data_IF_988944424997
#
_entry.id   IF_988944424997
#
_cell.length_a   1.000
_cell.length_b   1.000
_cell.length_c   1.000
_cell.angle_alpha   90.00
_cell.angle_beta   90.00
_cell.angle_gamma   90.00
#
_symmetry.space_group_name_H-M   'P 1'
#
loop_
_entity.id
_entity.type
_entity.pdbx_description
1 polymer ?
#
# COMPACT_ATOMS: atom_id res chain seq x y z
N UNK A 1 0.77 74.39 -27.06
CA UNK A 1 0.71 72.83 -27.50
C UNK A 1 1.10 72.29 -25.42
N UNK A 2 -0.12 71.97 -25.48
CA UNK A 2 0.38 71.23 -23.72
C UNK A 2 0.45 69.68 -23.84
N UNK A 3 1.42 69.30 -23.39
CA UNK A 3 1.26 67.76 -23.50
C UNK A 3 0.67 67.04 -22.15
N UNK A 4 -0.74 66.57 -22.81
CA UNK A 4 -0.47 66.10 -20.86
C UNK A 4 -0.07 64.54 -21.09
N UNK A 5 1.03 63.79 -19.93
CA UNK A 5 1.45 63.05 -19.46
C UNK A 5 0.16 62.13 -18.64
N UNK A 6 -0.28 61.23 -19.25
CA UNK A 6 -1.07 60.27 -18.73
C UNK A 6 -0.28 59.07 -18.34
N UNK A 7 -0.17 59.37 -16.70
CA UNK A 7 0.74 58.12 -15.70
C UNK A 7 -0.09 56.85 -15.82
N UNK A 8 -0.66 56.00 -16.12
CA UNK A 8 -0.96 54.91 -15.52
C UNK A 8 -0.16 54.78 -14.10
N UNK A 9 -1.16 54.53 -13.99
CA UNK A 9 -0.76 53.41 -12.64
C UNK A 9 -1.45 51.81 -12.87
N UNK A 10 -0.56 50.91 -12.49
CA UNK A 10 -0.33 49.76 -12.77
C UNK A 10 -0.77 49.35 -10.92
N UNK A 11 -1.71 48.97 -10.41
CA UNK A 11 -1.90 48.41 -8.92
C UNK A 11 -1.55 46.80 -9.28
N UNK A 12 -0.51 46.49 -8.93
CA UNK A 12 0.18 45.29 -8.69
C UNK A 12 -0.80 44.76 -7.64
N UNK A 13 -1.77 44.04 -7.81
CA UNK A 13 -2.42 43.15 -6.75
C UNK A 13 -1.51 42.28 -6.60
N UNK A 14 -0.79 42.13 -6.10
CA UNK A 14 -0.37 41.07 -4.94
C UNK A 14 -0.64 40.45 -4.37
N UNK A 15 -1.95 39.17 -4.69
CA UNK A 15 -2.38 38.34 -4.02
C UNK A 15 -1.09 37.85 -2.27
N UNK A 16 -1.34 38.67 -1.33
CA UNK A 16 -0.49 38.17 -0.16
C UNK A 16 -0.87 36.58 -0.11
N UNK A 17 -0.53 35.77 -0.50
CA UNK A 17 -0.66 34.62 0.59
C UNK A 17 -0.35 34.74 1.36
N UNK A 18 -1.25 34.06 2.77
CA UNK A 18 -1.13 34.13 3.99
C UNK A 18 -0.44 32.82 4.16
N UNK A 19 1.45 33.64 4.65
CA UNK A 19 2.64 32.47 4.83
C UNK A 19 2.10 32.01 5.88
N UNK A 20 1.67 30.53 5.72
CA UNK A 20 0.81 29.36 6.74
C UNK A 20 2.48 28.44 7.11
N UNK A 21 2.35 27.78 7.72
CA UNK A 21 2.89 26.61 7.72
C UNK A 21 1.78 25.51 8.18
N UNK A 22 2.13 24.26 7.05
CA UNK A 22 1.45 23.21 7.21
C UNK A 22 2.59 21.87 8.00
N UNK A 23 1.66 20.97 8.99
CA UNK A 23 2.84 20.03 9.44
C UNK A 23 2.22 18.56 8.79
N UNK A 24 3.21 17.92 7.82
CA UNK A 24 3.05 16.71 7.36
C UNK A 24 3.47 15.05 8.25
N UNK A 25 2.47 14.78 8.12
CA UNK A 25 3.11 12.79 8.73
C UNK A 25 3.95 12.20 7.60
N UNK A 26 4.78 11.79 8.16
CA UNK A 26 4.96 10.42 6.64
C UNK A 26 5.32 9.62 7.50
N UNK A 27 5.41 8.18 6.90
CA UNK A 27 6.04 6.81 7.37
C UNK A 27 7.34 6.73 6.22
N UNK A 28 7.45 7.74 5.31
CA UNK A 28 8.88 7.31 4.01
C UNK A 28 10.40 7.63 4.44
N UNK A 29 10.87 6.73 4.02
CA UNK A 29 12.44 6.78 4.38
C UNK A 29 13.12 6.56 2.98
N UNK A 30 14.20 6.84 3.07
CA UNK A 30 15.08 6.66 1.59
C UNK A 30 14.76 7.57 0.47
N UNK A 31 14.38 6.94 -0.82
CA UNK A 31 14.11 8.33 -1.86
C UNK A 31 12.81 8.20 -1.90
N UNK A 32 12.26 7.89 -0.91
CA UNK A 32 10.32 8.21 -1.12
C UNK A 32 10.53 9.79 -0.54
N UNK A 33 11.49 9.61 0.68
CA UNK A 33 11.47 10.65 1.60
C UNK A 33 12.06 11.77 1.18
N UNK A 34 12.55 11.83 0.34
CA UNK A 34 13.98 12.64 -0.43
C UNK A 34 12.64 13.13 -1.28
N UNK A 35 11.79 12.18 -2.13
CA UNK A 35 11.04 12.79 -3.23
C UNK A 35 10.02 13.71 -2.39
N UNK A 36 9.22 13.87 -1.24
CA UNK A 36 8.12 14.25 -0.92
C UNK A 36 9.00 15.84 -0.30
N UNK A 37 10.37 15.76 0.17
CA UNK A 37 11.08 16.96 1.00
C UNK A 37 11.22 18.08 -0.50
N UNK A 38 11.58 17.29 -1.43
CA UNK A 38 11.93 18.25 -3.14
C UNK A 38 10.15 18.43 -3.34
N UNK A 39 9.43 18.01 -3.08
CA UNK A 39 7.59 17.91 -3.53
C UNK A 39 7.49 19.36 -2.98
N UNK A 40 7.87 19.17 -1.35
CA UNK A 40 7.30 20.40 -0.17
C UNK A 40 8.36 21.47 -0.54
N UNK A 41 9.15 21.28 -1.18
CA UNK A 41 10.44 22.71 -1.29
C UNK A 41 9.80 23.14 -2.40
N UNK A 42 9.61 22.50 -3.83
CA UNK A 42 9.03 23.09 -4.78
C UNK A 42 7.58 23.35 -4.50
N UNK A 43 6.19 23.11 -3.34
CA UNK A 43 4.86 23.40 -3.21
C UNK A 43 5.06 24.97 -2.29
N UNK A 44 6.84 24.73 -1.34
CA UNK A 44 6.65 26.37 -0.89
C UNK A 44 7.40 27.79 -1.98
N UNK A 45 7.93 27.00 -3.05
CA UNK A 45 8.70 28.00 -3.78
C UNK A 45 7.19 28.60 -4.44
N UNK A 46 6.15 27.86 -5.01
CA UNK A 46 5.09 28.17 -5.82
C UNK A 46 3.61 28.91 -4.93
N UNK A 47 3.91 28.60 -3.24
CA UNK A 47 2.53 28.89 -2.63
C UNK A 47 2.80 29.94 -1.78
N UNK A 48 4.42 30.11 -1.60
CA UNK A 48 4.61 30.47 -0.08
C UNK A 48 4.44 29.78 1.21
N UNK A 49 4.46 28.77 1.10
CA UNK A 49 3.26 27.66 2.56
C UNK A 49 4.83 26.88 2.60
N UNK A 50 4.85 27.39 4.02
CA UNK A 50 6.28 26.56 4.60
C UNK A 50 5.41 24.79 4.49
N UNK A 51 6.27 23.68 4.52
CA UNK A 51 5.63 22.71 4.83
C UNK A 51 6.75 21.69 5.69
N UNK A 52 6.37 21.21 7.17
CA UNK A 52 7.34 20.48 7.73
C UNK A 52 6.89 18.95 7.80
N UNK A 53 7.48 18.31 7.43
CA UNK A 53 7.83 16.66 6.89
C UNK A 53 8.32 16.36 8.86
N UNK A 54 7.50 15.48 9.22
CA UNK A 54 7.68 14.87 10.44
C UNK A 54 7.53 13.11 10.25
N UNK A 55 8.54 12.53 9.92
CA UNK A 55 8.51 11.24 10.26
C UNK A 55 8.03 10.25 11.23
N UNK A 56 6.73 9.79 11.20
CA UNK A 56 6.54 8.92 11.88
C UNK A 56 6.40 7.48 12.08
N UNK A 57 6.69 6.33 12.85
CA UNK A 57 6.60 4.96 12.50
C UNK A 57 4.92 4.55 12.10
N UNK A 58 5.18 3.64 10.57
CA UNK A 58 3.88 3.11 10.00
C UNK A 58 3.09 2.73 11.01
N UNK A 59 3.32 1.73 11.92
CA UNK A 59 2.51 1.19 12.80
C UNK A 59 1.68 2.55 14.19
N UNK A 60 2.41 3.51 14.04
CA UNK A 60 1.56 4.41 14.76
C UNK A 60 1.12 5.78 14.50
N UNK A 61 1.34 5.86 13.51
CA UNK A 61 0.65 6.95 12.35
C UNK A 61 -1.07 7.05 12.74
N UNK A 62 -1.74 6.12 12.37
CA UNK A 62 -3.14 5.87 12.71
C UNK A 62 -3.76 6.35 14.25
N UNK A 63 -3.10 5.58 15.43
CA UNK A 63 -2.90 6.01 16.55
C UNK A 63 -2.84 7.03 17.18
N UNK A 64 -1.93 7.45 16.81
CA UNK A 64 -1.53 8.69 17.24
C UNK A 64 -1.98 9.85 16.59
N UNK A 65 -2.92 9.68 15.50
CA UNK A 65 -3.98 11.09 14.96
C UNK A 65 -4.98 10.69 15.19
N UNK A 66 -5.53 9.79 15.59
CA UNK A 66 -6.79 9.57 16.47
C UNK A 66 -6.66 10.05 17.84
N UNK A 67 -5.82 10.06 18.22
CA UNK A 67 -5.95 10.79 19.29
C UNK A 67 -5.90 12.01 19.69
N UNK A 68 -4.22 12.68 18.88
CA UNK A 68 -4.08 13.56 18.78
C UNK A 68 -4.76 14.87 18.00
N UNK A 69 -5.44 14.55 17.21
CA UNK A 69 -5.80 15.25 16.12
C UNK A 69 -6.74 16.45 17.10
N UNK A 70 -8.08 15.78 17.87
CA UNK A 70 -9.08 16.45 18.59
C UNK A 70 -8.41 17.53 19.61
N UNK A 71 -6.87 17.51 20.04
CA UNK A 71 -6.45 18.04 20.98
C UNK A 71 -5.32 18.93 19.86
N UNK A 72 -5.53 19.26 18.68
CA UNK A 72 -4.89 20.06 17.87
C UNK A 72 -3.00 19.48 18.17
N UNK A 73 -2.90 18.40 18.76
CA UNK A 73 -1.57 17.92 18.59
C UNK A 73 -1.10 17.35 17.36
N UNK A 74 -2.35 17.21 16.57
CA UNK A 74 -2.27 15.91 14.94
C UNK A 74 -1.07 17.21 14.03
N UNK A 75 -0.76 16.34 12.56
CA UNK A 75 -0.44 17.21 11.58
C UNK A 75 -1.24 17.37 10.84
N UNK A 76 -1.40 18.67 10.13
CA UNK A 76 -2.46 19.29 9.12
C UNK A 76 -2.66 18.26 8.52
N UNK A 77 -2.02 17.46 7.56
CA UNK A 77 -1.90 15.80 6.39
C UNK A 77 -1.29 14.90 6.80
N UNK A 78 -1.69 13.89 6.51
CA UNK A 78 -0.76 12.43 6.12
C UNK A 78 -0.61 11.93 5.01
N UNK A 79 0.83 12.26 4.52
CA UNK A 79 1.38 11.57 3.23
C UNK A 79 1.97 10.42 3.48
N UNK A 80 1.78 8.76 3.45
CA UNK A 80 0.67 8.37 2.68
C UNK A 80 0.23 7.64 4.18
N UNK A 81 -1.57 7.25 3.84
CA UNK A 81 -2.18 6.28 4.28
C UNK A 81 -2.67 5.13 3.86
N UNK A 82 -2.71 4.24 3.62
CA UNK A 82 -3.56 3.01 3.35
C UNK A 82 -4.94 2.76 3.48
N UNK A 83 -5.68 2.76 2.51
CA UNK A 83 -6.50 2.52 2.53
C UNK A 83 -7.98 1.98 4.04
N UNK A 84 -7.21 0.95 4.69
CA UNK A 84 -7.83 0.15 5.10
C UNK A 84 -7.70 0.34 6.60
N UNK A 85 -6.62 1.78 6.89
CA UNK A 85 -6.86 2.44 8.10
C UNK A 85 -7.76 3.68 8.32
N UNK A 86 -7.86 4.10 7.23
CA UNK A 86 -8.98 5.35 6.47
C UNK A 86 -10.57 5.15 7.05
N UNK A 87 -11.17 4.11 7.34
CA UNK A 87 -12.39 3.75 7.73
C UNK A 87 -12.69 4.35 9.10
N UNK A 88 -11.52 3.57 10.00
CA UNK A 88 -11.34 3.79 11.72
C UNK A 88 -10.94 5.28 11.63
N UNK A 89 -10.54 5.42 11.07
CA UNK A 89 -9.96 7.22 11.33
C UNK A 89 -11.66 8.48 11.22
N UNK A 90 -12.27 8.19 9.37
CA UNK A 90 -12.82 8.85 9.20
C UNK A 90 -14.78 8.52 10.25
N UNK A 91 -14.72 7.38 10.95
CA UNK A 91 -15.94 6.79 12.16
C UNK A 91 -15.11 7.64 13.10
N UNK A 92 -13.94 7.79 13.91
CA UNK A 92 -13.63 8.60 14.84
C UNK A 92 -13.88 10.05 14.07
N UNK A 93 -14.30 10.64 13.00
CA UNK A 93 -14.38 12.12 13.02
C UNK A 93 -12.79 13.13 12.51
N UNK A 94 -11.77 12.10 12.48
CA UNK A 94 -10.66 13.01 12.43
C UNK A 94 -10.37 13.68 11.07
N UNK A 95 -10.94 12.68 9.90
CA UNK A 95 -10.33 13.18 8.43
C UNK A 95 -11.37 13.90 8.04
N UNK A 96 -11.00 15.19 7.19
CA UNK A 96 -11.72 15.83 6.96
C UNK A 96 -12.44 15.20 5.34
N UNK A 97 -13.70 15.47 5.24
CA UNK A 97 -14.23 14.98 3.70
C UNK A 97 -13.96 15.85 3.00
N UNK A 98 -13.25 15.03 1.81
CA UNK A 98 -12.68 16.01 0.72
C UNK A 98 -13.97 15.77 -0.47
N UNK A 99 -15.16 15.98 -0.57
CA UNK A 99 -15.78 16.31 -2.28
C UNK A 99 -16.12 17.51 -2.46
N UNK A 100 -16.11 18.06 -0.95
CA UNK A 100 -16.08 19.81 -2.27
C UNK A 100 -14.66 20.47 -2.29
N UNK A 101 -13.63 19.57 -1.97
CA UNK A 101 -12.30 20.42 -2.06
C UNK A 101 -11.75 19.46 -4.00
N UNK A 102 -12.21 18.47 -4.42
CA UNK A 102 -12.21 17.96 -5.40
C UNK A 102 -12.87 18.41 -7.16
N UNK A 103 -12.66 18.21 -7.79
CA UNK A 103 -13.22 17.90 -9.42
C UNK A 103 -13.83 16.76 -9.57
N UNK A 104 -15.02 16.62 -10.52
CA UNK A 104 -15.25 15.32 -11.00
C UNK A 104 -14.50 14.94 -11.88
N UNK A 105 -13.48 15.98 -12.77
CA UNK A 105 -12.80 15.92 -13.64
C UNK A 105 -12.01 14.94 -13.02
N UNK A 106 -11.03 15.54 -11.17
CA UNK A 106 -9.81 14.46 -10.88
C UNK A 106 -10.88 13.51 -11.06
N UNK A 107 -11.84 13.09 -10.24
CA UNK A 107 -12.70 11.67 -9.82
C UNK A 107 -12.19 10.60 -10.95
N UNK A 108 -12.90 11.29 -11.98
CA UNK A 108 -12.57 10.61 -13.30
C UNK A 108 -11.65 10.09 -13.58
N UNK A 109 -10.62 11.04 -13.91
CA UNK A 109 -8.98 10.89 -13.84
C UNK A 109 -8.24 9.69 -12.71
N UNK A 110 -8.96 9.10 -11.88
CA UNK A 110 -8.32 7.92 -11.33
C UNK A 110 -8.76 6.74 -11.57
N UNK A 111 -7.60 5.72 -11.37
CA UNK A 111 -8.52 4.42 -11.49
C UNK A 111 -9.81 4.09 -11.04
N UNK A 112 -10.76 3.46 -11.19
CA UNK A 112 -12.01 3.46 -9.72
C UNK A 112 -11.90 2.44 -8.69
N UNK A 113 -10.97 1.39 -8.29
CA UNK A 113 -10.76 1.29 -7.29
C UNK A 113 -9.46 2.15 -6.29
N UNK A 114 -8.62 3.25 -7.07
CA UNK A 114 -8.33 3.94 -6.06
C UNK A 114 -9.61 5.16 -5.50
N UNK A 115 -10.25 5.60 -6.32
CA UNK A 115 -11.72 6.04 -5.75
C UNK A 115 -12.89 5.58 -4.51
N UNK A 116 -12.85 3.85 -4.87
CA UNK A 116 -13.43 3.41 -3.79
C UNK A 116 -12.60 3.13 -2.89
N UNK A 117 -11.51 2.98 -2.91
CA UNK A 117 -10.38 2.56 -1.59
C UNK A 117 -10.43 3.76 -0.53
N UNK A 118 -10.75 4.58 -1.01
CA UNK A 118 -11.27 6.24 0.14
C UNK A 118 -12.67 6.93 0.14
N UNK A 119 -13.62 6.20 -0.26
CA UNK A 119 -14.36 6.21 -0.38
C UNK A 119 -15.30 5.51 0.81
N UNK A 120 -15.92 6.31 2.01
CA UNK A 120 -16.30 5.60 2.84
C UNK A 120 -17.96 6.12 3.73
N UNK A 121 -18.96 5.36 3.51
CA UNK A 121 -20.15 6.22 3.77
C UNK A 121 -20.75 7.58 2.62
N UNK A 122 -20.41 6.80 1.20
CA UNK A 122 -20.63 8.14 0.20
C UNK A 122 -19.86 9.50 0.40
N UNK A 123 -18.75 9.25 1.17
CA UNK A 123 -17.94 10.62 1.33
C UNK A 123 -16.23 9.96 0.73
N UNK A 124 -15.53 11.16 0.00
CA UNK A 124 -14.42 10.79 -0.24
C UNK A 124 -12.85 11.52 1.35
N UNK A 125 -12.53 10.54 1.66
CA UNK A 125 -11.71 11.32 3.07
C UNK A 125 -10.09 10.98 2.80
N UNK A 126 -9.87 10.56 1.23
CA UNK A 126 -8.55 10.79 0.79
C UNK A 126 -8.35 10.96 -0.67
N UNK A 127 -7.43 11.51 -0.75
CA UNK A 127 -6.99 12.04 -2.40
C UNK A 127 -6.01 11.12 -2.40
N UNK A 128 -6.00 9.74 -3.31
CA UNK A 128 -5.40 9.04 -4.11
C UNK A 128 -3.93 8.75 -4.98
N UNK A 129 -2.98 8.32 -4.07
CA UNK A 129 -1.82 8.63 -5.32
C UNK A 129 -0.69 7.62 -5.39
N UNK A 130 -1.06 6.49 -4.99
CA UNK A 130 -0.71 5.30 -5.83
C UNK A 130 -1.37 4.22 -5.24
N UNK A 131 -1.18 2.96 -5.91
CA UNK A 131 -1.80 1.84 -6.07
C UNK A 131 -0.34 0.37 -5.45
N UNK A 132 -0.45 0.12 -4.44
CA UNK A 132 0.29 -1.47 -4.62
C UNK A 132 -0.56 -2.50 -4.43
N UNK A 133 0.65 -3.69 -4.36
CA UNK A 133 0.57 -5.18 -3.87
C UNK A 133 2.16 -5.84 -3.82
N UNK A 134 1.90 -7.13 -3.38
CA UNK A 134 2.79 -7.84 -3.69
C UNK A 134 3.18 -8.48 -5.03
N UNK A 135 3.87 -8.61 -5.38
CA UNK A 135 4.49 -9.01 -6.60
C UNK A 135 5.52 -10.04 -6.45
N UNK A 136 5.58 -11.08 -7.64
CA UNK A 136 7.39 -12.01 -7.54
C UNK A 136 8.31 -10.79 -8.46
N UNK A 137 9.22 -10.52 -7.49
CA UNK A 137 10.47 -9.19 -8.16
C UNK A 137 11.42 -10.69 -7.91
N UNK A 138 12.04 -10.81 -9.49
CA UNK A 138 13.37 -11.33 -9.78
C UNK A 138 14.37 -10.58 -9.81
N UNK A 139 15.90 -10.98 -9.44
CA UNK A 139 17.29 -10.81 -9.72
C UNK A 139 17.27 -11.09 -11.19
N UNK A 140 17.18 -10.50 -12.27
CA UNK A 140 17.59 -10.87 -13.89
C UNK A 140 19.22 -11.55 -14.25
N UNK A 141 20.06 -11.18 -13.07
CA UNK A 141 21.45 -11.53 -13.11
C UNK A 141 21.30 -12.86 -12.80
N UNK A 142 20.79 -13.39 -12.03
CA UNK A 142 20.85 -15.02 -11.63
C UNK A 142 19.49 -15.77 -12.59
N UNK A 143 18.22 -15.07 -12.39
CA UNK A 143 16.97 -15.39 -13.14
C UNK A 143 16.74 -14.55 -14.83
N UNK A 144 17.16 -14.88 -15.64
CA UNK A 144 17.48 -14.13 -16.84
C UNK A 144 16.09 -14.27 -17.39
N UNK A 145 15.26 -15.82 -17.43
CA UNK A 145 14.41 -15.93 -17.57
C UNK A 145 13.54 -16.22 -16.94
N UNK A 146 12.66 -15.10 -16.33
CA UNK A 146 11.33 -15.53 -14.96
C UNK A 146 10.24 -16.65 -15.73
N UNK A 147 10.05 -17.39 -14.27
CA UNK A 147 9.54 -18.49 -14.73
C UNK A 147 7.88 -18.13 -14.87
N UNK A 148 7.31 -18.97 -15.65
CA UNK A 148 5.91 -18.54 -16.60
C UNK A 148 4.77 -19.07 -15.82
N UNK A 149 5.31 -20.45 -14.94
CA UNK A 149 4.57 -21.52 -14.15
C UNK A 149 4.50 -21.96 -13.01
N UNK A 150 4.20 -22.48 -12.16
CA UNK A 150 4.08 -22.77 -10.52
C UNK A 150 5.79 -23.76 -11.04
N UNK A 151 5.38 -24.75 -11.83
CA UNK A 151 6.76 -26.23 -11.97
C UNK A 151 7.81 -24.83 -12.55
N UNK A 152 8.19 -24.32 -13.06
CA UNK A 152 9.35 -23.76 -13.35
C UNK A 152 9.81 -22.51 -12.07
N UNK A 153 8.94 -21.70 -11.27
CA UNK A 153 9.37 -21.14 -10.08
C UNK A 153 9.49 -21.99 -9.28
N UNK A 154 9.55 -23.76 -8.96
CA UNK A 154 9.69 -24.13 -7.62
C UNK A 154 11.06 -24.94 -8.19
N UNK A 155 11.76 -24.94 -9.61
CA UNK A 155 12.37 -25.35 -10.10
C UNK A 155 13.87 -24.45 -9.72
N UNK A 156 13.62 -23.31 -10.47
CA UNK A 156 14.27 -22.20 -10.08
C UNK A 156 14.74 -21.80 -8.69
N UNK A 157 13.71 -21.87 -7.74
CA UNK A 157 13.40 -21.69 -6.54
C UNK A 157 14.75 -22.54 -5.68
N UNK A 158 14.58 -24.15 -5.89
CA UNK A 158 14.97 -25.06 -5.14
C UNK A 158 16.69 -24.87 -5.96
N UNK A 159 17.00 -24.87 -7.58
CA UNK A 159 18.61 -24.48 -7.41
C UNK A 159 19.15 -23.10 -7.52
N UNK A 160 18.37 -22.35 -6.68
CA UNK A 160 19.19 -21.18 -6.11
C UNK A 160 19.07 -21.37 -4.50
N UNK A 161 18.55 -22.26 -4.30
CA UNK A 161 18.53 -22.58 -2.29
C UNK A 161 19.85 -23.27 -2.10
N UNK A 162 20.92 -22.77 -1.65
CA UNK A 162 22.11 -23.44 -1.20
C UNK A 162 22.40 -22.89 0.12
N UNK A 163 23.67 -22.99 1.05
CA UNK A 163 24.10 -22.95 1.98
C UNK A 163 24.33 -21.18 2.07
N UNK A 164 24.55 -20.97 0.95
CA UNK A 164 25.18 -19.10 0.70
C UNK A 164 24.15 -18.42 -0.47
N UNK A 165 23.18 -19.02 -0.91
CA UNK A 165 21.98 -18.37 -1.38
C UNK A 165 20.29 -18.90 -1.61
N UNK A 166 19.66 -18.36 -1.42
CA UNK A 166 18.64 -18.41 -1.38
C UNK A 166 17.57 -18.41 -2.89
N UNK A 167 16.57 -19.21 -3.35
CA UNK A 167 16.02 -19.30 -4.39
C UNK A 167 14.36 -18.47 -4.14
N UNK A 168 13.63 -18.32 -3.23
CA UNK A 168 12.55 -17.54 -2.87
C UNK A 168 12.83 -17.26 -1.32
N UNK A 169 12.49 -15.66 -1.01
CA UNK A 169 11.89 -15.58 0.33
C UNK A 169 10.87 -14.70 0.46
N UNK A 170 10.41 -14.54 1.49
CA UNK A 170 8.93 -13.32 1.54
C UNK A 170 8.86 -12.98 3.38
N UNK A 171 8.49 -12.06 3.49
CA UNK A 171 7.84 -11.81 4.97
C UNK A 171 6.84 -12.60 4.94
N UNK A 172 7.28 -13.94 5.91
CA UNK A 172 6.26 -15.10 5.96
C UNK A 172 5.36 -14.99 7.14
N UNK A 173 5.55 -14.08 8.28
CA UNK A 173 4.53 -14.18 9.08
C UNK A 173 3.84 -12.68 8.96
N UNK A 174 3.84 -12.11 7.94
CA UNK A 174 2.80 -10.81 7.31
C UNK A 174 1.80 -11.34 6.55
N UNK A 175 0.62 -10.73 7.25
CA UNK A 175 -1.34 -10.96 6.41
C UNK A 175 -1.23 -10.75 5.09
N UNK A 176 -0.30 -9.17 4.63
CA UNK A 176 -0.45 -8.65 3.32
C UNK A 176 0.05 -9.23 2.43
N UNK A 177 1.74 -10.26 2.87
CA UNK A 177 2.14 -11.31 1.96
C UNK A 177 1.64 -11.72 2.07
N UNK A 178 0.88 -12.67 2.77
CA UNK A 178 0.17 -14.38 2.98
C UNK A 178 -1.30 -14.07 2.16
N UNK A 179 -2.32 -13.17 1.67
CA UNK A 179 -3.44 -13.28 1.67
C UNK A 179 -3.32 -13.66 0.28
N UNK A 180 -2.47 -13.80 -0.70
CA UNK A 180 -2.65 -14.68 -2.02
C UNK A 180 -2.91 -15.74 -2.01
N UNK A 181 -2.13 -16.55 -0.91
CA UNK A 181 -2.30 -18.06 -0.82
C UNK A 181 -3.72 -18.19 0.13
N UNK A 182 -4.55 -17.17 0.59
CA UNK A 182 -6.07 -17.22 1.03
C UNK A 182 -6.45 -17.42 -0.04
N UNK A 183 -6.53 -16.20 -0.83
CA UNK A 183 -7.61 -15.88 -2.31
C UNK A 183 -7.30 -17.47 -2.77
N UNK A 184 -6.25 -17.72 -3.80
CA UNK A 184 -5.99 -18.62 -4.26
C UNK A 184 -7.19 -20.01 -3.91
N UNK A 185 -7.51 -20.23 -2.40
CA UNK A 185 -8.16 -21.23 -2.38
C UNK A 185 -9.83 -21.12 -2.07
N UNK A 186 -10.20 -19.56 -2.41
CA UNK A 186 -11.31 -19.08 -2.40
C UNK A 186 -11.49 -18.14 -0.94
N UNK A 187 -10.71 -18.05 -0.38
CA UNK A 187 -10.82 -17.32 0.84
C UNK A 187 -11.28 -15.81 0.34
N UNK A 188 -12.00 -15.05 1.93
CA UNK A 188 -12.17 -13.45 1.46
C UNK A 188 -12.39 -13.22 3.24
N UNK A 189 -11.78 -12.07 3.01
CA UNK A 189 -12.01 -11.10 4.27
C UNK A 189 -13.50 -11.48 4.85
N UNK A 190 -14.38 -10.27 4.07
CA UNK A 190 -15.72 -9.89 4.81
C UNK A 190 -16.34 -10.37 3.43
N UNK A 191 -17.56 -11.03 3.29
CA UNK A 191 -18.92 -11.43 2.54
C UNK A 191 -19.48 -9.40 2.01
N UNK A 192 -20.34 -9.81 1.24
CA UNK A 192 -20.74 -8.16 0.84
C UNK A 192 -22.25 -8.70 1.62
N UNK A 193 -23.02 -7.61 1.55
CA UNK A 193 -24.31 -7.34 2.09
C UNK A 193 -24.93 -7.55 0.47
N UNK A 194 -26.38 -7.23 -0.14
CA UNK A 194 -27.35 -7.20 -1.07
C UNK A 194 -27.02 -5.80 -1.48
N UNK A 195 -26.41 -4.69 -1.02
CA UNK A 195 -26.00 -3.33 -1.50
C UNK A 195 -24.58 -2.85 -1.75
N UNK A 196 -23.53 -4.05 -1.79
CA UNK A 196 -22.55 -4.45 -2.20
C UNK A 196 -21.50 -4.16 -1.00
N UNK A 197 -22.01 -3.47 0.19
CA UNK A 197 -21.27 -2.97 1.20
C UNK A 197 -20.33 -4.32 2.53
N UNK A 198 -19.74 -4.04 2.61
CA UNK A 198 -18.18 -5.09 3.29
C UNK A 198 -19.69 -5.92 4.29
N UNK A 199 -19.89 -7.01 4.52
CA UNK A 199 -20.41 -7.72 5.48
C UNK A 199 -19.70 -8.33 6.60
N UNK A 200 -19.19 -7.77 7.60
CA UNK A 200 -18.57 -8.07 8.33
C UNK A 200 -18.65 -8.99 9.65
N UNK A 201 -19.88 -9.81 9.76
CA UNK A 201 -20.30 -10.76 10.26
C UNK A 201 -19.83 -12.01 9.47
N UNK A 202 -19.92 -12.21 7.87
CA UNK A 202 -19.08 -13.01 7.42
C UNK A 202 -17.61 -13.28 6.61
N UNK A 203 -16.94 -13.87 8.00
CA UNK A 203 -15.35 -13.67 7.35
C UNK A 203 -15.10 -14.88 6.95
N UNK A 204 -14.72 -15.30 5.62
CA UNK A 204 -14.51 -16.03 4.68
C UNK A 204 -12.60 -16.46 4.61
N UNK A 205 -12.01 -16.53 5.79
CA UNK A 205 -10.76 -16.78 6.13
C UNK A 205 -10.41 -17.94 6.93
N UNK A 206 -11.77 -18.83 7.40
CA UNK A 206 -11.54 -19.78 8.11
C UNK A 206 -12.35 -21.16 7.54
N UNK A 207 -12.11 -22.35 8.48
CA UNK A 207 -12.87 -23.74 7.79
C UNK A 207 -11.85 -23.80 6.69
N UNK A 208 -12.25 -24.88 6.14
CA UNK A 208 -11.64 -25.83 4.69
C UNK A 208 -10.59 -25.21 4.09
N UNK A 209 -11.22 -23.83 3.75
CA UNK A 209 -10.70 -23.11 2.70
C UNK A 209 -9.17 -22.61 3.65
N UNK A 210 -8.84 -21.71 4.69
CA UNK A 210 -8.01 -21.10 5.36
C UNK A 210 -7.32 -22.42 6.28
N UNK A 211 -7.59 -23.58 6.11
CA UNK A 211 -7.10 -24.77 6.73
C UNK A 211 -6.21 -24.67 5.52
N UNK A 212 -6.82 -24.96 3.80
CA UNK A 212 -5.67 -25.28 3.27
C UNK A 212 -4.83 -24.44 2.84
N UNK A 213 -5.26 -23.01 3.00
CA UNK A 213 -3.92 -22.27 2.91
C UNK A 213 -2.67 -22.28 3.67
N UNK A 214 -3.47 -22.14 5.22
CA UNK A 214 -2.18 -22.73 6.01
C UNK A 214 -1.44 -23.55 5.58
N UNK A 215 -2.19 -24.89 5.37
CA UNK A 215 -1.21 -26.00 4.51
C UNK A 215 -0.30 -25.64 3.97
N UNK A 216 -0.53 -24.93 2.93
CA UNK A 216 -0.12 -24.52 1.38
C UNK A 216 1.18 -23.71 1.69
N UNK A 217 1.05 -22.44 2.67
CA UNK A 217 2.19 -21.62 3.03
C UNK A 217 2.88 -22.21 4.52
N UNK A 218 2.60 -23.39 5.07
CA UNK A 218 3.26 -24.17 5.49
C UNK A 218 4.34 -25.19 4.98
N UNK A 219 3.80 -25.46 3.45
CA UNK A 219 4.12 -26.39 2.36
C UNK A 219 5.82 -25.32 2.01
N UNK A 220 5.53 -24.38 1.68
CA UNK A 220 6.48 -23.38 1.35
C UNK A 220 7.95 -24.18 2.40
N UNK A 221 7.89 -24.11 3.34
CA UNK A 221 8.95 -24.44 4.38
C UNK A 221 9.55 -25.84 4.39
N UNK A 222 8.44 -26.52 5.20
CA UNK A 222 8.41 -28.49 5.41
C UNK A 222 8.24 -29.13 4.05
N UNK A 223 7.37 -28.72 3.36
CA UNK A 223 7.60 -29.78 1.58
C UNK A 223 8.24 -29.57 0.40
N UNK A 224 8.84 -28.42 0.58
CA UNK A 224 8.93 -27.00 -0.60
C UNK A 224 10.75 -27.07 0.02
N UNK A 225 11.01 -26.59 0.97
CA UNK A 225 12.23 -26.27 1.49
C UNK A 225 12.66 -25.43 0.84
N UNK A 226 11.77 -24.10 0.69
CA UNK A 226 12.23 -22.45 0.13
C UNK A 226 12.24 -21.81 1.12
N UNK A 227 11.52 -21.77 2.63
CA UNK A 227 11.21 -21.10 3.44
C UNK A 227 12.12 -21.00 4.42
N UNK A 228 13.41 -20.85 4.78
CA UNK A 228 13.59 -21.05 6.41
C UNK A 228 12.94 -20.63 6.90
N UNK A 229 13.18 -20.81 8.75
CA UNK A 229 12.73 -20.25 9.68
C UNK A 229 12.87 -19.20 10.29
N UNK A 230 12.15 -17.82 10.30
CA UNK A 230 12.68 -17.11 11.13
C UNK A 230 12.40 -15.50 9.87
N UNK A 231 12.10 -15.91 8.76
CA UNK A 231 12.12 -14.88 7.66
C UNK A 231 11.28 -14.11 8.04
N UNK A 232 12.11 -12.67 8.29
CA UNK A 232 11.14 -11.58 8.31
C UNK A 232 11.08 -10.83 7.00
N UNK A 233 10.99 -9.69 6.97
CA UNK A 233 10.86 -8.82 5.95
C UNK A 233 12.05 -8.19 5.64
N UNK A 234 13.28 -7.64 6.86
CA UNK A 234 14.24 -7.53 6.59
C UNK A 234 15.42 -8.09 6.73
N UNK A 235 15.17 -9.74 6.61
CA UNK A 235 15.46 -10.58 6.26
C UNK A 235 15.23 -10.95 4.89
N UNK A 236 14.67 -11.23 4.36
CA UNK A 236 13.95 -11.31 2.70
C UNK A 236 14.81 -10.35 1.95
N UNK A 237 14.73 -8.49 2.66
CA UNK A 237 14.82 -7.61 1.90
C UNK A 237 16.08 -7.48 1.76
N UNK A 238 16.97 -7.79 2.67
CA UNK A 238 18.56 -7.37 2.94
C UNK A 238 19.03 -8.56 1.92
N UNK A 239 18.55 -9.86 2.11
CA UNK A 239 19.28 -10.78 1.06
C UNK A 239 18.94 -10.73 -0.33
N UNK A 240 17.77 -10.27 -0.76
CA UNK A 240 17.73 -9.41 -1.96
C UNK A 240 18.64 -8.45 -2.58
N UNK A 241 18.89 -7.29 -1.93
CA UNK A 241 19.74 -6.05 -1.88
C UNK A 241 21.28 -6.46 -2.15
N UNK A 242 21.79 -7.71 -1.37
CA UNK A 242 23.00 -8.21 -1.25
C UNK A 242 22.99 -9.10 -2.69
N UNK A 243 22.05 -9.18 -3.69
CA UNK A 243 22.01 -10.09 -4.51
C UNK A 243 22.00 -11.83 -4.56
N UNK A 244 21.96 -11.68 -3.23
CA UNK A 244 21.66 -13.36 -2.27
C UNK A 244 21.00 -14.17 -2.46
N UNK A 245 19.42 -13.55 -3.02
CA UNK A 245 18.47 -14.34 -3.58
C UNK A 245 17.68 -13.97 -4.87
N UNK A 246 17.58 -14.43 -5.16
CA UNK A 246 16.87 -15.02 -6.71
C UNK A 246 15.36 -14.30 -7.28
N UNK A 247 14.80 -14.56 -6.06
CA UNK A 247 13.07 -14.27 -6.23
C UNK A 247 12.79 -14.16 -4.97
N UNK A 248 12.16 -12.96 -4.85
CA UNK A 248 11.40 -12.23 -3.36
C UNK A 248 9.70 -11.91 -4.11
N UNK A 249 8.99 -12.37 -3.01
CA UNK A 249 7.52 -11.78 -2.77
C UNK A 249 7.59 -10.40 -2.45
N UNK A 250 7.88 -9.27 -2.79
CA UNK A 250 7.52 -7.75 -2.00
C UNK A 250 6.77 -6.82 -3.12
N UNK A 251 7.00 -5.21 -2.19
CA UNK A 251 6.30 -4.69 -3.03
C UNK A 251 6.60 -3.48 -3.90
N UNK A 252 5.83 -2.36 -4.16
CA UNK A 252 6.67 -1.45 -4.91
C UNK A 252 7.52 -0.63 -4.17
N UNK A 253 7.46 -0.67 -2.82
CA UNK A 253 7.84 0.19 -1.89
C UNK A 253 9.42 0.05 -1.72
N UNK A 254 9.81 -1.21 -1.99
CA UNK A 254 11.28 -1.81 -2.13
C UNK A 254 12.01 -1.22 -3.01
N UNK A 255 11.62 -0.88 -4.78
CA UNK A 255 12.12 -0.71 -5.73
C UNK A 255 13.28 0.47 -5.56
N UNK A 256 12.78 1.66 -4.76
CA UNK A 256 13.99 2.66 -5.07
C UNK A 256 15.08 2.04 -4.26
N UNK A 257 14.95 1.42 -3.18
CA UNK A 257 16.12 0.96 -2.16
C UNK A 257 17.31 -0.24 -3.53
N UNK A 258 16.28 -1.07 -4.62
CA UNK A 258 16.78 -1.95 -5.00
C UNK A 258 17.52 -1.45 -6.13
N UNK A 259 16.91 -0.44 -7.14
CA UNK A 259 17.41 0.50 -7.77
C UNK A 259 19.38 1.39 -7.17
N UNK A 260 18.77 2.16 -6.02
CA UNK A 260 20.35 2.37 -5.61
C UNK A 260 20.98 0.80 -5.00
N UNK A 261 20.80 0.64 -4.72
CA UNK A 261 22.03 -1.22 -4.68
C UNK A 261 22.13 -1.18 -6.46
N UNK A 262 22.03 -0.95 -7.57
CA UNK A 262 22.21 -1.40 -8.57
C UNK A 262 21.79 -2.71 -9.25
N UNK A 263 20.61 -3.24 -8.78
CA UNK A 263 19.53 -4.39 -8.69
C UNK A 263 19.28 -4.00 -9.86
N UNK A 264 19.76 -5.45 -11.11
CA UNK A 264 18.37 -5.52 -12.40
C UNK A 264 17.93 -6.36 -12.25
N UNK A 265 16.66 -5.73 -11.78
CA UNK A 265 15.22 -7.02 -11.66
C UNK A 265 14.03 -7.08 -12.70
N UNK A 266 13.51 -7.77 -12.60
CA UNK A 266 12.13 -7.46 -13.04
C UNK A 266 11.13 -8.09 -11.90
N UNK A 267 9.57 -7.91 -12.71
CA UNK A 267 8.31 -8.01 -12.16
C UNK A 267 7.44 -8.56 -12.68
N UNK A 268 6.85 -9.86 -12.22
CA UNK A 268 6.10 -10.61 -12.78
C UNK A 268 4.86 -10.74 -11.89
N UNK A 269 3.66 -11.55 -11.88
CA UNK A 269 2.27 -11.71 -11.14
C UNK A 269 3.09 -13.37 -10.42
N UNK A 270 3.22 -13.35 -9.18
CA UNK A 270 3.37 -14.86 -8.49
C UNK A 270 2.78 -15.53 -8.81
N UNK A 271 3.35 -16.70 -9.47
CA UNK A 271 2.93 -18.08 -10.44
C UNK A 271 1.81 -18.59 -9.41
N UNK A 272 0.59 -18.91 -10.33
CA UNK A 272 0.03 -20.03 -9.26
C UNK A 272 -0.05 -21.33 -9.15
N UNK A 273 -0.31 -22.01 -8.23
CA UNK A 273 0.15 -23.46 -7.62
C UNK A 273 -1.48 -24.10 -8.55
N UNK A 274 -0.82 -25.52 -9.04
CA UNK A 274 -1.68 -25.96 -9.28
C UNK A 274 -3.06 -26.86 -8.64
N UNK A 275 -4.09 -26.64 -8.99
CA UNK A 275 -5.19 -27.51 -8.02
C UNK A 275 -5.92 -26.15 -7.47
N UNK A 276 -5.65 -25.20 -7.54
CA UNK A 276 -6.04 -24.12 -6.71
C UNK A 276 -7.86 -23.38 -7.20
N UNK A 277 -8.64 -22.99 -6.69
CA UNK A 277 -9.69 -22.75 -7.01
C UNK A 277 -9.90 -21.58 -8.04
N UNK A 278 -8.80 -20.40 -7.96
CA UNK A 278 -8.10 -19.12 -8.83
C UNK A 278 -7.01 -18.70 -8.76
N UNK A 279 -6.75 -18.01 -9.88
CA UNK A 279 -4.92 -17.40 -10.16
C UNK A 279 -4.72 -16.91 -8.27
N UNK A 280 -3.50 -17.00 -7.94
CA UNK A 280 -3.26 -16.46 -6.78
C UNK A 280 -2.97 -14.88 -7.30
N UNK A 281 -3.73 -13.77 -6.24
CA UNK A 281 -3.72 -12.85 -6.52
C UNK A 281 -3.95 -12.29 -4.72
N UNK A 282 -3.15 -11.07 -5.30
CA UNK A 282 -2.33 -10.05 -3.58
C UNK A 282 -3.07 -9.46 -2.98
N UNK A 283 -3.42 -8.63 -1.83
CA UNK A 283 -4.21 -7.68 -1.53
C UNK A 283 -3.69 -6.26 -2.35
N UNK A 284 -4.72 -5.82 -2.93
CA UNK A 284 -4.50 -4.16 -3.37
C UNK A 284 -4.46 -3.49 -2.89
N UNK A 285 -3.43 -2.56 -2.20
CA UNK A 285 -3.31 -1.42 -1.44
C UNK A 285 -3.68 -0.31 -2.11
N UNK A 286 -4.29 0.83 -1.29
CA UNK A 286 -4.27 2.05 -2.01
C UNK A 286 -3.35 2.92 -0.84
N UNK A 287 -2.50 3.94 -1.47
CA UNK A 287 -2.17 5.03 -0.62
C UNK A 287 -2.62 6.39 -0.76
N UNK A 288 -3.11 6.93 0.26
CA UNK A 288 -3.32 8.43 -0.09
C UNK A 288 -3.21 9.08 0.52
N UNK A 289 -3.51 10.40 0.18
CA UNK A 289 -3.47 11.77 1.10
C UNK A 289 -4.40 12.12 2.08
N UNK A 290 -4.61 12.09 3.30
CA UNK A 290 -5.82 12.43 3.92
C UNK A 290 -5.44 13.83 4.71
N UNK A 291 -6.68 14.80 5.26
CA UNK A 291 -6.56 15.62 5.89
C UNK A 291 -7.16 15.90 7.54
N UNK A 292 -6.51 16.46 8.18
CA UNK A 292 -7.51 16.25 9.44
C UNK A 292 -8.03 17.55 8.97
N UNK A 293 -9.37 16.91 10.05
CA UNK A 293 -10.60 17.54 10.28
C UNK A 293 -10.53 18.68 11.19
N UNK A 294 -9.58 18.64 12.40
CA UNK A 294 -9.22 19.94 12.94
C UNK A 294 -8.08 20.75 12.68
N UNK A 295 -7.44 20.23 11.32
CA UNK A 295 -6.27 21.39 11.14
C UNK A 295 -6.73 22.94 11.37
N UNK A 296 -6.67 23.90 11.16
CA UNK A 296 -6.61 25.08 11.31
C UNK A 296 -6.09 25.82 9.92
N UNK A 297 -5.55 25.04 9.05
CA UNK A 297 -4.74 24.93 7.98
C UNK A 297 -4.96 24.43 7.06
N UNK A 298 -6.48 23.50 6.50
CA UNK A 298 -7.00 23.13 5.97
C UNK A 298 -7.00 23.55 4.25
N UNK A 299 -7.16 24.44 4.33
CA UNK A 299 -7.09 24.96 2.40
C UNK A 299 -5.43 24.52 2.39
N UNK A 300 -4.74 25.21 2.54
CA UNK A 300 -2.97 25.28 2.66
C UNK A 300 -2.84 23.48 2.37
N UNK A 301 -3.31 22.74 3.39
CA UNK A 301 -3.20 20.98 3.54
C UNK A 301 -3.42 20.50 2.74
N UNK A 302 -4.87 20.86 1.88
CA UNK A 302 -5.81 20.34 0.65
C UNK A 302 -5.03 21.04 -0.51
N UNK A 303 -4.82 22.20 -0.61
CA UNK A 303 -3.72 22.44 -1.90
C UNK A 303 -2.28 21.59 -1.94
N UNK A 304 -1.54 21.22 -0.89
CA UNK A 304 -0.29 20.32 -0.83
C UNK A 304 -1.02 19.28 -1.20
N UNK A 305 -1.79 18.44 -0.79
CA UNK A 305 -2.13 17.17 -0.88
C UNK A 305 -2.77 17.29 -2.47
N UNK A 306 -3.36 18.35 -3.20
CA UNK A 306 -3.84 18.37 -5.45
C UNK A 306 -2.37 18.71 -5.29
N UNK A 307 -1.63 19.50 -5.06
CA UNK A 307 -0.01 19.05 -5.57
C UNK A 307 1.14 18.14 -5.78
N UNK A 308 0.85 16.97 -4.80
CA UNK A 308 0.86 15.15 -4.51
C UNK A 308 0.52 14.66 -5.72
N UNK A 309 -0.39 14.93 -6.18
CA UNK A 309 -1.72 13.77 -6.34
C UNK A 309 -1.65 13.87 -7.91
N UNK A 310 -0.99 14.96 -8.49
CA UNK A 310 -0.96 15.54 -9.86
C UNK A 310 -0.40 14.36 -11.08
N UNK A 311 -1.04 14.02 -11.83
CA UNK A 311 -0.40 13.17 -12.86
C UNK A 311 1.29 13.30 -12.51
N UNK A 312 1.81 14.59 -12.65
CA UNK A 312 3.31 14.85 -12.90
C UNK A 312 3.89 14.13 -11.77
N UNK A 313 3.11 14.31 -10.24
CA UNK A 313 3.79 13.93 -9.22
C UNK A 313 3.91 12.76 -8.67
N UNK A 314 2.53 11.85 -9.35
CA UNK A 314 2.61 10.34 -9.21
C UNK A 314 4.10 9.83 -10.40
N UNK A 315 4.13 10.07 -11.39
CA UNK A 315 5.02 9.93 -12.19
C UNK A 315 6.27 10.69 -11.79
N UNK A 316 6.59 11.43 -11.37
CA UNK A 316 8.04 11.56 -10.52
C UNK A 316 8.09 10.84 -9.15
N UNK A 317 7.01 10.65 -8.31
CA UNK A 317 7.17 9.35 -7.44
C UNK A 317 7.08 8.12 -7.94
N UNK A 318 7.07 7.61 -8.95
CA UNK A 318 7.42 6.54 -9.42
C UNK A 318 8.78 6.18 -9.72
N UNK A 319 9.32 7.21 -10.43
CA UNK A 319 10.76 7.11 -10.91
C UNK A 319 11.72 7.05 -9.95
N UNK A 320 11.18 7.83 -8.70
CA UNK A 320 11.78 7.60 -7.05
C UNK A 320 11.85 6.07 -6.74
N UNK A 321 10.46 6.04 -6.11
CA UNK A 321 9.99 5.14 -5.14
C UNK A 321 9.59 4.26 -5.49
N UNK A 322 9.31 4.13 -6.92
CA UNK A 322 8.54 2.92 -7.49
C UNK A 322 7.34 2.26 -7.69
N UNK A 323 6.77 3.51 -6.95
CA UNK A 323 5.21 3.29 -6.40
C UNK A 323 4.15 3.17 -7.97
N UNK A 324 3.14 2.32 -7.92
CA UNK A 324 2.49 2.33 -8.99
C UNK A 324 1.45 4.06 -9.20
N UNK A 325 1.58 4.41 -9.90
CA UNK A 325 0.22 5.76 -10.06
C UNK A 325 -1.09 4.82 -10.29
N UNK A 326 -2.29 5.76 -9.54
CA UNK A 326 -3.72 6.19 -9.75
C UNK A 326 -4.18 6.43 -11.07
N UNK A 327 -3.35 8.02 -11.30
CA UNK A 327 -3.63 8.18 -12.49
C UNK A 327 -3.92 7.67 -13.71
N UNK A 328 -5.09 7.63 -14.55
CA UNK A 328 -5.31 7.29 -15.74
C UNK A 328 -4.25 7.31 -16.62
N UNK A 329 -3.38 9.08 -16.51
CA UNK A 329 -2.62 9.84 -17.56
C UNK A 329 -1.54 9.61 -16.93
N UNK A 330 -1.44 9.07 -15.73
CA UNK A 330 0.08 8.83 -15.05
C UNK A 330 0.59 7.53 -15.68
N UNK A 331 -0.68 6.39 -15.54
CA UNK A 331 -0.19 4.93 -16.06
C UNK A 331 -0.21 4.83 -17.40
N UNK A 332 -0.34 5.81 -18.33
CA UNK A 332 -0.73 6.16 -19.73
C UNK A 332 0.84 6.36 -20.28
N UNK A 333 1.69 7.51 -19.32
CA UNK A 333 2.79 7.82 -19.55
C UNK A 333 3.92 6.65 -18.76
N UNK A 334 3.77 5.55 -18.50
CA UNK A 334 4.58 4.63 -17.63
C UNK A 334 4.18 3.44 -18.43
N UNK A 335 3.52 3.05 -19.65
CA UNK A 335 3.10 1.97 -19.97
C UNK A 335 4.20 1.17 -20.92
N UNK A 336 5.32 1.58 -20.83
CA UNK A 336 6.29 1.00 -21.15
C UNK A 336 7.30 0.96 -20.21
N UNK A 337 7.20 0.71 -19.43
CA UNK A 337 8.07 0.52 -18.26
C UNK A 337 7.38 -0.80 -17.87
N UNK A 338 8.46 -1.98 -18.21
CA UNK A 338 8.18 -3.22 -17.68
C UNK A 338 8.23 -3.63 -15.83
N UNK A 339 8.77 -2.61 -15.18
CA UNK A 339 8.21 -2.98 -13.69
C UNK A 339 6.91 -2.49 -13.46
N UNK A 340 6.62 -1.21 -13.68
CA UNK A 340 5.18 -1.04 -13.59
C UNK A 340 4.20 -1.82 -14.25
N UNK A 341 4.48 -2.57 -15.51
CA UNK A 341 3.72 -3.41 -16.18
C UNK A 341 3.42 -4.20 -15.03
N UNK A 342 4.39 -5.44 -14.85
CA UNK A 342 4.34 -6.42 -13.90
C UNK A 342 3.08 -6.19 -12.53
N UNK A 343 3.50 -5.14 -11.77
CA UNK A 343 2.45 -4.83 -11.03
C UNK A 343 1.40 -4.22 -11.21
N UNK A 344 1.25 -3.97 -12.12
CA UNK A 344 -0.16 -3.70 -13.10
C UNK A 344 -0.93 -4.96 -13.12
N UNK A 345 -0.51 -5.79 -13.96
CA UNK A 345 -0.52 -7.26 -14.18
C UNK A 345 -1.15 -8.08 -12.62
N UNK A 346 -0.31 -7.96 -11.74
CA UNK A 346 -0.41 -8.47 -10.60
C UNK A 346 -1.80 -7.64 -9.61
N UNK A 347 -1.52 -6.69 -9.67
CA UNK A 347 -2.99 -5.62 -9.23
C UNK A 347 -4.15 -6.20 -9.85
N UNK A 348 -4.35 -6.71 -10.97
CA UNK A 348 -5.04 -7.18 -11.71
C UNK A 348 -5.82 -8.06 -11.76
N UNK A 349 -4.75 -9.02 -10.82
CA UNK A 349 -5.49 -10.40 -10.33
C UNK A 349 -5.25 -10.07 -8.84
N UNK A 350 -5.60 -8.80 -7.84
CA UNK A 350 -5.68 -8.83 -6.65
C UNK A 350 -7.19 -8.58 -5.78
N UNK A 351 -6.90 -8.88 -5.28
CA UNK A 351 -8.59 -8.04 -4.15
C UNK A 351 -8.21 -6.80 -3.37
N UNK A 352 -8.95 -5.71 -3.78
CA UNK A 352 -8.60 -4.82 -2.39
C UNK A 352 -8.81 -4.62 -1.29
N UNK A 353 -8.15 -3.99 -0.56
CA UNK A 353 -8.23 -4.32 1.13
C UNK A 353 -9.51 -3.84 1.41
N UNK A 354 -10.14 -4.13 2.10
CA UNK A 354 -11.52 -3.34 2.79
C UNK A 354 -10.88 -2.35 3.68
N UNK A 355 -11.93 -1.43 3.14
CA UNK A 355 -11.60 0.21 3.77
C UNK A 355 -12.58 0.46 5.18
N UNK A 356 -13.17 -0.68 6.02
CA UNK A 356 -14.09 -0.47 6.74
C UNK A 356 -13.30 -1.22 8.12
N UNK A 357 -13.63 -0.36 9.58
CA UNK A 357 -12.90 -0.04 10.26
C UNK A 357 -12.70 -1.82 10.94
N UNK A 358 -13.53 -2.72 10.67
CA UNK A 358 -13.26 -4.07 11.17
C UNK A 358 -12.29 -4.63 10.27
N UNK A 359 -11.64 -4.25 9.59
CA UNK A 359 -10.28 -4.43 8.60
C UNK A 359 -9.20 -4.20 9.64
N UNK A 360 -9.09 -3.67 10.47
CA UNK A 360 -8.28 -3.47 11.60
C UNK A 360 -8.19 -4.53 12.63
N UNK A 361 -9.54 -5.42 12.87
CA UNK A 361 -9.32 -6.50 13.40
C UNK A 361 -8.83 -7.87 12.59
N UNK A 362 -8.15 -7.81 11.72
CA UNK A 362 -8.39 -8.68 10.79
C UNK A 362 -6.59 -8.82 11.15
N UNK A 363 -5.71 -8.22 10.71
CA UNK A 363 -4.26 -8.68 10.54
C UNK A 363 -3.75 -9.04 11.98
N UNK A 364 -3.71 -8.73 13.22
CA UNK A 364 -3.36 -9.05 14.04
C UNK A 364 -3.74 -10.86 14.16
N UNK A 365 -4.67 -11.24 14.27
CA UNK A 365 -5.31 -12.55 14.14
C UNK A 365 -4.59 -13.64 12.96
N UNK A 366 -4.72 -12.85 12.03
CA UNK A 366 -4.30 -13.80 10.83
C UNK A 366 -2.56 -13.70 10.87
N UNK A 367 -1.52 -12.81 11.47
CA UNK A 367 -0.55 -13.18 11.71
C UNK A 367 -0.28 -13.97 12.93
N UNK A 368 -0.36 -14.40 13.79
CA UNK A 368 -0.77 -15.12 14.73
C UNK A 368 -0.98 -16.75 14.58
N UNK A 369 -1.96 -16.47 13.19
CA UNK A 369 -2.47 -17.89 12.85
C UNK A 369 -1.58 -18.60 11.75
N UNK A 370 -0.64 -17.75 10.87
CA UNK A 370 0.54 -17.45 9.83
C UNK A 370 1.56 -18.48 10.92
N UNK A 371 2.01 -17.57 12.60
CA UNK A 371 3.28 -18.07 13.11
C UNK A 371 2.73 -19.52 13.63
N UNK A 372 1.35 -19.73 14.31
CA UNK A 372 0.90 -20.96 14.08
C UNK A 372 0.71 -21.88 13.64
N UNK A 373 0.66 -22.02 12.54
CA UNK A 373 0.74 -23.08 11.09
C UNK A 373 2.26 -22.99 11.03
N UNK A 374 3.16 -22.49 10.96
CA UNK A 374 4.36 -22.25 10.75
C UNK A 374 5.28 -22.90 11.68
N UNK A 375 4.90 -23.04 13.10
CA UNK A 375 5.60 -23.57 14.46
C UNK A 375 6.17 -24.98 13.69
N UNK A 376 5.18 -25.70 13.45
CA UNK A 376 5.82 -27.08 13.35
C UNK A 376 4.96 -27.86 12.42
N UNK A 377 5.35 -28.93 11.17
CA UNK A 377 5.03 -29.54 10.33
C UNK A 377 3.90 -30.21 10.35
N UNK A 378 3.67 -30.29 11.89
CA UNK A 378 2.10 -31.25 12.49
C UNK A 378 0.99 -30.55 13.14
N UNK A 379 1.65 -29.08 12.86
CA UNK A 379 0.43 -28.19 13.26
C UNK A 379 -0.80 -28.19 12.41
N UNK A 380 -2.20 -27.96 13.48
CA UNK A 380 -3.33 -28.73 12.99
C UNK A 380 -4.03 -27.16 12.19
N UNK A 381 -4.10 -26.98 11.43
CA UNK A 381 -4.55 -25.89 10.58
C UNK A 381 -5.81 -25.75 10.09
N UNK A 382 -6.63 -26.61 10.23
CA UNK A 382 -7.80 -26.80 10.48
C UNK A 382 -8.40 -25.94 12.18
N UNK A 383 -7.82 -26.62 13.16
CA UNK A 383 -7.85 -25.55 14.42
C UNK A 383 -7.62 -24.03 14.40
N UNK A 384 -6.35 -23.82 13.81
CA UNK A 384 -5.96 -22.49 13.61
C UNK A 384 -6.56 -21.48 12.80
N UNK A 385 -7.35 -22.04 11.21
CA UNK A 385 -8.38 -21.29 10.82
C UNK A 385 -9.57 -20.93 11.60
N UNK A 386 -10.01 -22.35 12.19
CA UNK A 386 -11.17 -21.94 13.19
C UNK A 386 -10.74 -20.67 14.22
N UNK A 387 -9.76 -20.90 14.75
CA UNK A 387 -9.42 -19.76 16.16
C UNK A 387 -9.19 -18.45 15.61
N UNK A 388 -8.75 -18.32 14.24
CA UNK A 388 -8.56 -17.33 12.97
C UNK A 388 -10.08 -16.21 13.16
N UNK A 389 -11.30 -17.06 12.58
CA UNK A 389 -12.50 -16.55 12.66
C UNK A 389 -12.66 -15.89 13.86
N UNK A 390 -13.11 -16.70 14.71
CA UNK A 390 -13.66 -16.75 16.44
C UNK A 390 -12.24 -15.23 16.82
N UNK A 391 -11.49 -15.13 16.68
CA UNK A 391 -10.29 -14.12 17.38
C UNK A 391 -10.76 -12.75 16.29
N UNK A 392 -11.13 -12.99 14.87
CA UNK A 392 -11.16 -11.82 14.38
C UNK A 392 -12.84 -11.00 15.18
N UNK A 393 -14.00 -12.21 15.18
CA UNK A 393 -15.42 -12.14 15.33
C UNK A 393 -15.44 -11.29 17.46
N UNK A 394 -14.34 -11.73 17.79
CA UNK A 394 -14.06 -10.99 19.12
C UNK A 394 -13.50 -9.83 19.28
N UNK A 395 -12.89 -9.53 18.46
CA UNK A 395 -12.22 -8.31 18.11
C UNK A 395 -13.15 -7.15 17.85
N UNK A 396 -13.75 -7.61 16.60
CA UNK A 396 -15.34 -6.90 15.95
C UNK A 396 -16.30 -6.74 17.10
N UNK A 397 -16.30 -7.32 17.65
CA UNK A 397 -17.83 -6.95 19.23
C UNK A 397 -17.02 -6.44 20.31
N UNK A 398 -16.02 -6.68 20.51
CA UNK A 398 -15.36 -6.15 21.15
C UNK A 398 -14.98 -4.48 20.73
N UNK A 399 -15.10 -3.86 19.59
CA UNK A 399 -14.83 -2.33 19.02
C UNK A 399 -15.91 -1.73 19.24
N UNK A 400 -17.44 -2.61 19.48
CA UNK A 400 -18.67 -1.41 19.44
C UNK A 400 -19.07 -1.18 20.80
#
# INVERSE_FOLDING_TARGET
MRKVLVTLFFALFGAVFAQGTITVWTHFGGPELAWLQSAAQSFQKASGTTVNIVTVPFGDIKQKFILGAPQGKGPDLVVTLPQDQMGEMAVAGVLEPLDKYVTQNYVSGLEPVAVDAFTYGGKLFGMPMSAESVALIYNKKLVPNPPKTWDEFLAIAKKFTTSDTFGFLYNETDAYFNYGFFRMEGAYVFGKNPDGSANTSDIGLGGAVGAKALDFIKALRYTYGLVPDGVDYGVADGAFKDGALAMILNGPWSLGDYKKANLDFGVIPFPTPPGTKRPWGPFVGVQGVVVNAYSQNKIAAVNFAKFLVTPESQVSFNQAGGRIPVSKSALAKLQSDQVVKGFSEAIALGTPMPNVPAMGKVWGPMADALKLAEAKQDSNTTQIASDLVRQIQKGIAGAK
#
